data_IF_777500209086
#
_entry.id   IF_777500209086
#
_cell.length_a   1.000
_cell.length_b   1.000
_cell.length_c   1.000
_cell.angle_alpha   90.00
_cell.angle_beta   90.00
_cell.angle_gamma   90.00
#
_symmetry.space_group_name_H-M   'P 1'
#
loop_
_entity.id
_entity.type
_entity.pdbx_description
1 polymer ?
#
# COMPACT_ATOMS: atom_id res chain seq x y z
N UNK A 1 -3.95 9.64 -1.34
CA UNK A 1 -4.62 8.84 -0.38
C UNK A 1 -3.13 7.55 -1.02
N UNK A 2 -2.98 7.15 0.24
CA UNK A 2 -1.42 6.04 -0.53
C UNK A 2 -1.61 4.68 0.35
N UNK A 3 -2.22 4.01 -0.76
CA UNK A 3 -2.09 2.09 -0.04
C UNK A 3 -1.06 1.90 -0.54
N UNK A 4 -0.79 1.09 0.83
CA UNK A 4 0.36 -0.10 1.22
C UNK A 4 -0.33 -1.32 1.37
N UNK A 5 0.30 -2.37 1.31
CA UNK A 5 -0.24 -3.83 1.62
C UNK A 5 0.86 -4.97 1.18
N UNK A 6 0.39 -5.91 1.55
CA UNK A 6 1.03 -7.46 1.44
C UNK A 6 0.79 -7.77 0.14
N UNK A 7 1.38 -8.51 -0.21
CA UNK A 7 1.61 -9.07 -1.89
C UNK A 7 1.01 -10.22 -1.78
N UNK A 8 0.81 -10.53 -0.61
CA UNK A 8 -0.15 -11.70 -0.24
C UNK A 8 -1.91 -11.59 0.32
N UNK A 9 -1.86 -10.25 -0.34
CA UNK A 9 -3.64 -9.89 0.90
C UNK A 9 -4.61 -10.17 -0.83
N UNK A 10 -5.27 -10.79 -0.56
CA UNK A 10 -6.52 -11.31 -1.11
C UNK A 10 -7.98 -10.85 -1.18
N UNK A 11 -8.58 -10.07 0.22
CA UNK A 11 -9.74 -9.74 0.06
C UNK A 11 -9.73 -8.68 -1.00
N UNK A 12 -10.30 -8.59 -1.91
CA UNK A 12 -10.90 -7.32 -2.38
C UNK A 12 -12.02 -6.31 -1.76
N UNK A 13 -12.45 -6.81 -1.13
CA UNK A 13 -13.79 -5.97 -0.67
C UNK A 13 -13.36 -4.52 0.59
N UNK A 14 -12.81 -5.27 1.52
CA UNK A 14 -11.83 -3.82 2.39
C UNK A 14 -11.23 -2.55 1.56
N UNK A 15 -10.56 -3.00 0.45
CA UNK A 15 -9.51 -1.97 -0.28
C UNK A 15 -10.79 -1.46 -0.75
N UNK A 16 -11.86 -2.06 -1.89
CA UNK A 16 -12.90 -1.51 -2.38
C UNK A 16 -13.67 -0.54 -1.67
N UNK A 17 -14.22 -0.79 -0.39
CA UNK A 17 -14.74 -0.43 0.04
C UNK A 17 -14.04 0.92 0.90
N UNK A 18 -12.99 0.77 1.16
CA UNK A 18 -12.28 2.14 1.91
C UNK A 18 -12.08 3.19 1.07
N UNK A 19 -11.72 2.50 -0.17
CA UNK A 19 -11.57 3.97 -1.77
C UNK A 19 -12.67 4.19 -1.96
N UNK A 20 -13.80 3.30 -2.08
CA UNK A 20 -15.27 3.71 -2.50
C UNK A 20 -15.57 4.90 -1.56
N UNK A 21 -15.65 5.09 -0.45
CA UNK A 21 -16.13 5.94 0.66
C UNK A 21 -15.21 7.10 0.83
N UNK A 22 -13.68 7.24 0.41
CA UNK A 22 -12.97 8.49 -0.27
C UNK A 22 -13.22 8.67 -1.29
N UNK A 23 -13.15 8.30 -2.27
CA UNK A 23 -13.70 9.02 -3.45
C UNK A 23 -15.09 9.59 -3.38
N UNK A 24 -16.19 8.83 -2.63
CA UNK A 24 -17.49 9.65 -2.76
C UNK A 24 -17.08 11.22 -1.65
N UNK A 25 -16.24 11.19 -0.80
CA UNK A 25 -16.33 12.15 -0.37
C UNK A 25 -15.13 13.43 -0.89
N UNK A 26 -13.76 12.48 -2.11
CA UNK A 26 -13.08 13.84 -2.43
C UNK A 26 -13.04 12.98 -3.97
N UNK A 27 -13.83 13.44 -4.90
CA UNK A 27 -13.59 12.86 -6.42
C UNK A 27 -12.67 12.79 -7.17
N UNK A 28 -12.05 14.40 -6.59
CA UNK A 28 -10.17 14.46 -7.15
C UNK A 28 -9.34 14.26 -6.73
N UNK A 29 -9.49 12.85 -5.47
CA UNK A 29 -8.50 12.20 -5.08
C UNK A 29 -7.34 11.12 -5.95
N UNK A 30 -6.22 11.96 -5.57
CA UNK A 30 -5.40 10.56 -5.50
C UNK A 30 -4.91 9.71 -5.34
N UNK A 31 -4.92 8.74 -5.63
CA UNK A 31 -4.32 7.31 -5.73
C UNK A 31 -2.57 7.18 -6.05
N UNK A 32 -1.98 6.60 -4.67
CA UNK A 32 -0.67 6.29 -4.72
C UNK A 32 -0.54 5.46 -4.32
N UNK A 33 0.57 4.31 -4.84
CA UNK A 33 1.14 2.98 -4.71
C UNK A 33 1.85 2.22 -5.12
N UNK A 34 2.43 1.36 -4.82
CA UNK A 34 3.75 0.91 -5.08
C UNK A 34 4.07 -0.30 -6.30
N UNK A 35 3.36 -0.16 -7.17
CA UNK A 35 2.86 -0.51 -8.43
C UNK A 35 3.37 -1.85 -8.06
N UNK A 36 3.26 -2.68 -7.24
CA UNK A 36 3.31 -4.46 -6.82
C UNK A 36 2.91 -5.10 -7.88
N UNK A 37 3.07 -6.34 -8.35
CA UNK A 37 1.80 -6.90 -9.36
C UNK A 37 1.14 -7.40 -8.61
N UNK A 38 1.55 -7.86 -7.44
CA UNK A 38 0.32 -8.47 -6.65
C UNK A 38 -0.37 -8.19 -5.30
N UNK A 39 -1.28 -8.33 -4.90
CA UNK A 39 -1.31 -8.30 -3.46
C UNK A 39 -2.46 -6.53 -3.59
N UNK A 40 -2.18 -5.72 -2.21
CA UNK A 40 -3.02 -5.05 -2.24
C UNK A 40 -3.22 -3.62 -3.30
N UNK A 41 -1.92 -3.46 -3.85
CA UNK A 41 -1.40 -2.49 -4.32
C UNK A 41 -2.12 -2.74 -5.86
N UNK A 42 -1.69 -4.40 -6.54
CA UNK A 42 -2.72 -4.57 -7.79
C UNK A 42 -4.16 -4.62 -7.43
N UNK A 43 -5.21 -4.81 -6.35
CA UNK A 43 -6.34 -4.60 -5.93
C UNK A 43 -6.18 -2.77 -6.14
N UNK A 44 -5.93 -1.76 -5.82
CA UNK A 44 -6.35 -0.95 -5.33
C UNK A 44 -6.18 -0.01 -7.05
N UNK A 45 -4.89 -0.40 -7.71
CA UNK A 45 -5.01 -0.09 -9.18
C UNK A 45 -5.79 -0.88 -9.95
N UNK A 46 -6.51 -1.96 -9.80
CA UNK A 46 -7.72 -2.17 -10.61
C UNK A 46 -8.61 -1.33 -10.18
N UNK A 47 -8.96 -1.15 -9.11
CA UNK A 47 -10.18 -0.67 -8.44
C UNK A 47 -10.19 1.13 -9.26
N UNK A 48 -9.23 1.64 -9.61
CA UNK A 48 -9.17 2.87 -10.25
C UNK A 48 -9.33 2.90 -11.49
N UNK A 49 -8.80 1.53 -11.83
CA UNK A 49 -9.70 1.27 -13.69
C UNK A 49 -10.42 1.34 -13.70
N UNK A 50 -11.24 0.34 -12.74
CA UNK A 50 -12.63 0.12 -12.41
C UNK A 50 -14.16 1.02 -12.12
N UNK A 51 -13.32 2.04 -11.69
CA UNK A 51 -14.07 3.15 -10.96
C UNK A 51 -13.87 4.62 -12.21
N UNK A 52 -12.97 3.96 -13.58
CA UNK A 52 -12.84 5.05 -14.08
C UNK A 52 -12.23 6.30 -13.80
N UNK A 53 -11.14 6.42 -12.69
CA UNK A 53 -10.19 7.41 -12.56
C UNK A 53 -9.39 7.61 -13.65
N UNK A 54 -9.09 9.07 -14.18
CA UNK A 54 -8.27 9.69 -15.39
C UNK A 54 -7.20 8.85 -14.56
N UNK A 55 -5.88 9.32 -15.63
CA UNK A 55 -4.29 8.60 -15.56
C UNK A 55 -3.45 9.62 -14.39
N UNK A 56 -3.98 11.20 -14.51
CA UNK A 56 -3.52 12.02 -13.54
C UNK A 56 -4.12 12.15 -11.82
N UNK A 57 -5.31 10.56 -11.81
CA UNK A 57 -5.14 10.61 -10.22
C UNK A 57 -4.43 9.39 -10.04
N UNK A 58 -3.87 8.54 -10.81
CA UNK A 58 -3.38 7.10 -9.94
C UNK A 58 -1.80 7.58 -10.32
N UNK A 59 -1.23 7.49 -9.34
CA UNK A 59 0.65 7.88 -9.37
C UNK A 59 1.33 5.69 -8.98
N UNK A 60 1.52 5.55 -9.53
CA UNK A 60 2.46 4.40 -9.76
C UNK A 60 3.88 4.74 -9.41
N UNK A 61 4.85 4.08 -7.98
CA UNK A 61 5.71 3.64 -8.13
C UNK A 61 6.54 2.64 -7.90
N UNK A 62 7.00 1.78 -8.69
CA UNK A 62 7.28 0.67 -9.22
C UNK A 62 9.16 0.94 -8.38
N UNK A 63 9.27 0.16 -7.77
CA UNK A 63 10.50 -0.43 -6.75
C UNK A 63 11.29 -0.84 -8.19
N UNK A 64 12.55 -0.29 -8.14
CA UNK A 64 13.71 -0.64 -8.96
C UNK A 64 14.56 -1.70 -8.45
N UNK A 65 14.06 -2.74 -8.55
CA UNK A 65 14.89 -3.99 -8.54
C UNK A 65 16.21 -4.16 -8.94
N UNK A 66 16.37 -4.17 -10.13
CA UNK A 66 17.84 -4.21 -10.83
C UNK A 66 18.43 -3.28 -10.19
N UNK A 67 18.55 -1.81 -9.99
CA UNK A 67 19.45 -1.18 -9.39
C UNK A 67 19.70 -1.20 -7.90
N UNK A 68 18.71 -1.65 -6.81
CA UNK A 68 18.96 -1.36 -5.76
C UNK A 68 18.61 -2.62 -4.56
N UNK A 69 17.95 -3.69 -5.85
CA UNK A 69 18.58 -5.29 -5.26
C UNK A 69 17.10 -5.38 -3.82
N UNK A 70 17.45 -5.94 -2.62
CA UNK A 70 16.29 -5.67 -1.36
C UNK A 70 15.97 -4.25 -0.81
N UNK A 71 16.66 -3.60 -1.28
CA UNK A 71 16.38 -2.14 -0.59
C UNK A 71 15.70 -1.36 -1.60
N UNK A 72 15.33 -1.70 -2.72
CA UNK A 72 14.34 -1.22 -3.79
C UNK A 72 13.25 -1.44 -2.95
N UNK A 73 12.17 -1.91 -2.04
CA UNK A 73 10.76 -1.84 -1.58
C UNK A 73 11.00 -0.75 -0.60
N UNK A 74 12.29 -1.00 0.24
CA UNK A 74 12.06 -0.14 1.33
C UNK A 74 12.74 1.29 0.76
N UNK A 75 13.32 1.88 -0.30
CA UNK A 75 13.42 3.24 -1.31
C UNK A 75 12.32 4.03 -1.65
N UNK A 76 11.73 2.67 -2.15
CA UNK A 76 10.69 3.38 -3.00
C UNK A 76 9.17 3.95 -1.74
N UNK A 77 9.15 2.97 -0.73
CA UNK A 77 8.00 3.49 0.04
C UNK A 77 8.75 4.49 0.73
N UNK A 78 9.79 4.52 1.43
CA UNK A 78 10.58 5.98 1.68
C UNK A 78 10.23 7.15 0.67
N UNK A 79 10.30 6.89 -0.22
CA UNK A 79 9.93 8.11 -1.43
C UNK A 79 8.44 8.60 -1.34
N UNK A 80 7.92 7.57 -1.41
CA UNK A 80 6.01 7.80 -1.20
C UNK A 80 5.75 8.31 -0.35
N UNK A 81 6.32 8.28 0.89
CA UNK A 81 5.91 8.85 2.48
C UNK A 81 6.51 10.42 2.20
N UNK A 82 7.96 10.34 1.68
CA UNK A 82 8.48 11.92 1.38
C UNK A 82 7.53 12.78 0.49
N UNK A 83 6.89 12.13 -0.61
CA UNK A 83 6.47 13.26 -1.53
C UNK A 83 5.05 13.68 -0.35
N UNK A 84 4.49 12.53 0.69
CA UNK A 84 3.40 13.47 1.20
C UNK A 84 2.08 12.57 0.61
N UNK A 85 1.21 12.20 1.68
CA UNK A 85 -0.15 12.13 1.56
C UNK A 85 -1.09 12.58 2.92
N UNK A 86 -2.38 12.40 2.17
CA UNK A 86 -3.46 13.15 3.41
C UNK A 86 -3.85 11.81 4.31
N UNK A 87 -4.22 10.74 3.91
CA UNK A 87 -3.98 9.63 4.72
C UNK A 87 -3.71 7.81 4.17
N UNK A 88 -2.98 7.19 4.45
CA UNK A 88 -2.63 6.02 3.97
C UNK A 88 -3.65 5.03 4.66
N UNK A 89 -3.63 3.85 3.78
CA UNK A 89 -4.51 2.60 3.89
C UNK A 89 -3.55 1.43 3.84
N UNK A 90 -3.39 0.85 4.82
CA UNK A 90 -2.29 -0.02 4.96
C UNK A 90 -3.08 -1.56 4.93
N UNK A 91 -2.91 -2.68 4.36
CA UNK A 91 -3.73 -4.11 4.00
C UNK A 91 -2.78 -5.01 4.39
N UNK A 92 -2.57 -5.45 5.50
CA UNK A 92 -1.67 -6.22 6.17
C UNK A 92 -1.80 -8.06 6.66
N UNK A 93 -1.35 -8.84 5.35
CA UNK A 93 -1.79 -10.17 5.71
C UNK A 93 -0.26 -10.54 6.18
N UNK A 94 -0.64 -11.67 7.32
CA UNK A 94 0.57 -12.62 8.11
C UNK A 94 1.86 -12.88 7.28
N UNK A 95 2.59 -12.62 8.10
CA UNK A 95 3.95 -13.05 7.70
C UNK A 95 4.32 -14.39 6.84
N UNK A 96 4.86 -14.19 5.91
CA UNK A 96 4.86 -15.69 5.11
C UNK A 96 6.22 -16.17 5.02
N UNK A 97 7.59 -15.26 5.02
CA UNK A 97 8.81 -15.22 4.72
C UNK A 97 9.50 -16.10 5.27
N UNK A 98 10.23 -17.39 4.46
CA UNK A 98 10.69 -18.48 4.67
C UNK A 98 11.83 -17.52 5.35
N UNK A 99 12.22 -18.71 6.83
CA UNK A 99 13.46 -17.87 7.53
C UNK A 99 13.09 -16.96 8.20
N UNK A 100 12.33 -16.12 8.46
CA UNK A 100 11.85 -14.81 9.14
C UNK A 100 11.80 -15.73 10.99
N UNK A 101 12.95 -15.13 11.46
CA UNK A 101 13.44 -15.46 12.78
C UNK A 101 12.64 -15.11 13.95
N UNK A 102 11.41 -13.90 13.62
CA UNK A 102 10.34 -13.17 14.68
C UNK A 102 9.42 -14.37 14.78
N UNK A 103 8.57 -14.24 16.22
CA UNK A 103 7.93 -14.83 16.58
C UNK A 103 6.55 -14.60 15.49
N UNK A 104 5.67 -15.84 15.83
CA UNK A 104 4.46 -15.72 14.56
C UNK A 104 3.41 -15.93 15.60
N UNK A 105 1.99 -15.34 15.14
CA UNK A 105 1.85 -14.22 14.49
C UNK A 105 2.14 -13.23 14.06
N UNK A 106 2.71 -12.49 13.01
CA UNK A 106 3.07 -10.99 12.76
C UNK A 106 2.78 -10.27 11.17
N UNK A 107 2.39 -9.02 10.72
CA UNK A 107 2.34 -8.77 9.69
C UNK A 107 3.65 -9.04 8.89
N UNK A 108 3.39 -9.06 7.81
CA UNK A 108 4.34 -8.56 6.50
C UNK A 108 5.23 -7.45 6.63
N UNK A 109 6.42 -7.61 6.79
CA UNK A 109 7.49 -6.56 6.96
C UNK A 109 7.17 -5.26 5.97
N UNK A 110 7.40 -5.28 4.97
CA UNK A 110 7.20 -4.07 4.46
C UNK A 110 6.15 -3.35 4.57
N UNK A 111 4.84 -4.12 4.16
CA UNK A 111 3.46 -3.39 4.78
C UNK A 111 3.47 -2.59 6.10
N UNK A 112 4.29 -3.49 7.28
CA UNK A 112 3.90 -2.92 8.05
C UNK A 112 4.98 -1.96 8.60
N UNK A 113 6.37 -1.87 7.93
CA UNK A 113 7.07 -0.95 8.03
C UNK A 113 6.93 0.52 7.35
N UNK A 114 6.28 0.23 6.10
CA UNK A 114 5.72 1.43 5.20
C UNK A 114 4.52 2.22 5.97
N UNK A 115 3.74 1.02 6.88
CA UNK A 115 2.41 1.62 7.54
C UNK A 115 3.39 2.86 9.40
N UNK A 116 4.29 2.22 9.35
CA UNK A 116 5.18 2.51 10.96
C UNK A 116 6.01 3.90 9.89
N UNK A 117 6.53 3.86 9.17
CA UNK A 117 7.03 5.12 8.74
C UNK A 117 6.00 6.23 8.07
N UNK A 118 5.33 5.60 7.41
CA UNK A 118 3.78 6.97 7.25
C UNK A 118 3.53 7.37 8.32
N UNK A 119 3.00 6.89 9.53
CA UNK A 119 2.97 7.22 10.85
C UNK A 119 4.07 8.70 11.45
N UNK A 120 4.78 7.98 11.16
CA UNK A 120 6.69 8.42 11.91
C UNK A 120 6.61 10.37 11.21
N UNK A 121 6.00 9.92 9.69
CA UNK A 121 5.60 11.61 8.77
C UNK A 121 4.53 12.19 9.52
N UNK A 122 3.76 11.72 10.40
CA UNK A 122 2.76 12.40 10.52
C UNK A 122 1.19 12.13 9.84
N UNK A 123 1.45 11.17 8.77
CA UNK A 123 0.18 10.76 8.05
C UNK A 123 -0.42 9.85 8.63
N UNK A 124 -1.86 10.16 8.82
CA UNK A 124 -3.05 9.37 9.48
C UNK A 124 -2.93 7.70 8.48
N UNK A 125 -2.76 6.60 8.98
CA UNK A 125 -2.90 5.34 8.91
C UNK A 125 -4.16 4.64 9.57
N UNK A 126 -4.60 4.03 8.65
CA UNK A 126 -6.10 2.94 8.85
C UNK A 126 -5.07 1.65 8.21
N UNK A 127 -5.35 0.64 9.53
CA UNK A 127 -5.18 -0.22 9.07
C UNK A 127 -5.93 -1.31 9.13
N UNK A 128 -5.69 -2.78 8.12
CA UNK A 128 -6.48 -4.10 8.16
C UNK A 128 -5.63 -5.04 8.46
N UNK A 129 -5.96 -5.72 9.34
CA UNK A 129 -5.06 -7.33 9.65
C UNK A 129 -5.71 -8.49 8.89
N UNK A 130 -5.31 -9.38 8.76
CA UNK A 130 -5.89 -10.75 8.26
C UNK A 130 -5.40 -11.47 9.50
N UNK A 131 -5.99 -12.43 10.16
CA UNK A 131 -5.05 -13.48 10.61
C UNK A 131 -4.33 -14.78 10.17
#
# INVERSE_FOLDING_TARGET
VLVTGSRTWRDHEPIHAALDALLADHPGMTLVHGACAQGADAIADRWATLRGLPAGQVEQHPAEWRRYGRSAGPRRNARMIALGADIALAFIAPCRKPGCGRPRPHGSHGATACAALAETAGIPVRRWEVS
#
